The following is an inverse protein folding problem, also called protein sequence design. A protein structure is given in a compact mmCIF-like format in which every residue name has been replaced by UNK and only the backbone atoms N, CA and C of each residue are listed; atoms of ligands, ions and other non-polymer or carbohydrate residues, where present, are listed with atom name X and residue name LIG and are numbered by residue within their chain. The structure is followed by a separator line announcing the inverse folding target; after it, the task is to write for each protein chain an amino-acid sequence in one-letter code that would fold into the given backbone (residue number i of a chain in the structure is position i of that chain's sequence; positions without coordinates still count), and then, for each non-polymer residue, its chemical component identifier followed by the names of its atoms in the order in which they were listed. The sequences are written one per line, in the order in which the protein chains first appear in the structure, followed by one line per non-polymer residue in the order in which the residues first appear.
data_IF_441993437444
#
_entry.id   IF_441993437444
#
_cell.length_a   1.000
_cell.length_b   1.000
_cell.length_c   1.000
_cell.angle_alpha   90.00
_cell.angle_beta   90.00
_cell.angle_gamma   90.00
#
_symmetry.space_group_name_H-M   'P 1'
#
loop_
_entity.id
_entity.type
_entity.pdbx_description
1 polymer ?
#
# COMPACT_ATOMS: atom_id res chain seq x y z
N UNK A 1 43.65 45.43 15.55
CA UNK A 1 42.54 45.38 16.45
C UNK A 1 41.66 44.05 15.66
N UNK A 2 41.98 42.83 16.56
CA UNK A 2 41.60 41.80 16.24
C UNK A 2 39.97 41.72 16.97
N UNK A 3 39.12 41.10 16.02
CA UNK A 3 37.70 41.34 16.28
C UNK A 3 37.10 39.52 15.35
N UNK A 4 37.31 38.72 15.95
CA UNK A 4 36.86 37.86 16.58
C UNK A 4 35.94 36.88 14.79
N UNK A 5 36.55 35.98 13.92
CA UNK A 5 36.10 35.34 13.39
C UNK A 5 35.68 34.30 14.20
N UNK A 6 34.64 33.93 14.93
CA UNK A 6 34.85 32.83 16.15
C UNK A 6 33.71 32.14 14.94
N UNK A 7 34.61 31.05 14.08
CA UNK A 7 33.98 29.91 13.67
C UNK A 7 32.85 29.08 14.69
N UNK A 8 31.74 28.93 14.38
CA UNK A 8 31.46 27.70 15.50
C UNK A 8 31.55 26.49 15.21
N UNK A 9 32.78 26.32 15.30
CA UNK A 9 33.72 25.24 14.92
C UNK A 9 33.41 23.49 15.54
N UNK A 10 31.84 23.49 15.38
CA UNK A 10 31.28 21.73 15.44
C UNK A 10 32.28 21.27 14.30
N UNK A 11 33.26 20.64 14.67
CA UNK A 11 33.45 19.59 13.22
C UNK A 11 32.70 19.36 11.81
N UNK A 12 33.02 19.82 10.67
CA UNK A 12 32.34 19.68 10.01
C UNK A 12 31.45 18.80 9.21
N UNK A 13 32.77 17.63 9.92
CA UNK A 13 32.58 15.97 9.15
C UNK A 13 30.99 15.50 10.26
N UNK A 14 31.65 15.85 11.73
CA UNK A 14 30.30 15.66 12.54
C UNK A 14 28.84 16.66 11.66
N UNK A 15 28.58 17.63 11.17
CA UNK A 15 27.57 18.25 10.96
C UNK A 15 27.25 17.46 9.93
N UNK A 16 27.86 17.15 8.84
CA UNK A 16 27.48 16.37 7.92
C UNK A 16 27.02 15.25 7.59
N UNK A 17 27.61 14.29 8.86
CA UNK A 17 27.05 13.01 9.11
C UNK A 17 25.93 13.30 10.28
N UNK A 18 25.74 14.40 10.71
CA UNK A 18 24.23 15.04 11.29
C UNK A 18 23.18 15.19 10.53
N UNK A 19 23.51 15.79 9.16
CA UNK A 19 22.73 16.52 8.56
C UNK A 19 22.73 14.98 7.33
N UNK A 20 23.41 14.06 7.38
CA UNK A 20 22.91 12.44 6.68
C UNK A 20 22.02 12.24 7.44
N UNK A 21 22.52 11.73 8.41
CA UNK A 21 21.53 10.71 9.26
C UNK A 21 19.73 11.41 9.14
N UNK A 22 19.80 13.03 9.34
CA UNK A 22 18.57 13.91 9.71
C UNK A 22 18.07 13.46 7.77
N UNK A 23 18.23 13.90 6.80
CA UNK A 23 18.08 14.24 5.49
C UNK A 23 18.06 12.11 4.56
N UNK A 24 18.93 11.77 4.74
CA UNK A 24 18.91 10.23 4.31
C UNK A 24 18.25 9.91 4.17
N UNK A 25 17.17 9.12 4.98
CA UNK A 25 16.12 8.30 4.77
C UNK A 25 14.49 9.10 4.47
N UNK A 26 14.82 10.47 4.81
CA UNK A 26 13.77 11.41 3.90
C UNK A 26 14.07 11.45 1.80
N UNK A 27 15.19 11.32 1.77
CA UNK A 27 15.81 11.01 0.52
C UNK A 27 14.98 9.80 -0.01
N UNK A 28 15.21 8.72 0.89
CA UNK A 28 14.90 7.61 0.52
C UNK A 28 13.41 7.78 0.10
N UNK A 29 12.84 7.87 1.31
CA UNK A 29 11.83 8.13 1.14
C UNK A 29 10.84 8.97 -0.22
N UNK A 30 11.62 9.98 -0.15
CA UNK A 30 11.20 10.79 -1.36
C UNK A 30 11.45 9.85 -2.84
N UNK A 31 12.63 9.26 -2.82
CA UNK A 31 12.76 8.64 -4.15
C UNK A 31 11.99 6.93 -4.35
N UNK A 32 11.45 6.50 -3.36
CA UNK A 32 10.21 5.91 -3.27
C UNK A 32 9.18 5.97 -3.48
N UNK A 33 8.35 7.16 -3.21
CA UNK A 33 7.50 7.83 -3.45
C UNK A 33 7.57 8.06 -5.13
N UNK A 34 8.49 8.77 -5.72
CA UNK A 34 8.63 9.28 -7.12
C UNK A 34 8.49 7.90 -8.01
N UNK A 35 8.97 6.79 -7.58
CA UNK A 35 9.11 5.48 -8.03
C UNK A 35 7.84 4.78 -8.50
N UNK A 36 6.92 5.27 -7.47
CA UNK A 36 5.41 5.03 -7.52
C UNK A 36 4.17 5.57 -8.36
N UNK A 37 4.61 7.05 -8.26
CA UNK A 37 4.22 8.17 -8.96
C UNK A 37 5.11 8.57 -10.68
N UNK A 38 6.21 8.30 -10.90
CA UNK A 38 6.78 9.11 -12.01
C UNK A 38 6.03 7.89 -12.93
N UNK A 39 5.83 7.16 -13.40
CA UNK A 39 6.11 6.24 -14.61
C UNK A 39 4.55 6.57 -15.11
N UNK A 40 3.81 6.83 -14.82
CA UNK A 40 2.25 7.13 -15.21
C UNK A 40 1.84 8.33 -15.63
N UNK A 41 3.11 9.47 -15.75
CA UNK A 41 2.82 10.71 -16.02
C UNK A 41 2.91 10.62 -17.32
N UNK A 42 3.75 10.08 -18.12
CA UNK A 42 3.61 10.26 -19.60
C UNK A 42 2.59 8.54 -20.29
N UNK A 43 2.10 9.14 -21.32
CA UNK A 43 1.05 8.44 -21.92
C UNK A 43 2.28 6.75 -22.73
N UNK A 44 2.50 5.93 -21.65
CA UNK A 44 3.60 4.87 -21.68
C UNK A 44 2.78 4.22 -23.35
N UNK A 45 3.93 3.62 -23.90
CA UNK A 45 3.52 3.12 -25.40
C UNK A 45 2.77 1.49 -25.21
N UNK A 46 2.95 0.63 -24.18
CA UNK A 46 2.97 -0.46 -23.81
C UNK A 46 1.66 -0.71 -23.31
N UNK A 47 0.84 -1.63 -23.62
CA UNK A 47 -0.42 -1.65 -23.02
C UNK A 47 -0.35 -2.35 -21.52
N UNK A 48 0.77 -2.78 -20.86
CA UNK A 48 1.26 -3.22 -19.65
C UNK A 48 1.19 -1.89 -18.60
N UNK A 49 1.71 -0.75 -19.52
CA UNK A 49 1.70 0.24 -18.60
C UNK A 49 0.64 1.01 -18.34
N UNK A 50 -0.26 1.21 -19.11
CA UNK A 50 -1.87 1.17 -19.65
C UNK A 50 -2.53 0.69 -18.14
N UNK A 51 -2.42 -0.32 -18.05
CA UNK A 51 -2.98 -1.20 -16.88
C UNK A 51 -2.90 -0.64 -15.65
N UNK A 52 -1.15 -0.71 -15.47
CA UNK A 52 -0.65 -0.12 -14.11
C UNK A 52 -1.50 1.24 -13.72
N UNK A 53 -1.09 2.29 -15.17
CA UNK A 53 -1.75 3.51 -14.30
C UNK A 53 -3.37 3.52 -14.14
N UNK A 54 -4.10 2.36 -15.00
CA UNK A 54 -5.79 2.56 -14.31
C UNK A 54 -5.83 1.99 -13.11
N UNK A 55 -4.84 0.78 -12.55
CA UNK A 55 -4.65 0.41 -11.43
C UNK A 55 -3.92 1.39 -10.53
N UNK A 56 -3.22 2.25 -10.74
CA UNK A 56 -3.12 3.19 -9.86
C UNK A 56 -3.98 4.21 -9.18
N UNK A 57 -4.75 5.08 -10.37
CA UNK A 57 -5.91 5.75 -10.22
C UNK A 57 -6.83 4.98 -9.25
N UNK A 58 -6.92 4.05 -9.73
CA UNK A 58 -8.44 3.06 -8.71
C UNK A 58 -7.95 2.92 -7.66
N UNK A 59 -6.95 2.58 -7.02
CA UNK A 59 -6.19 2.82 -5.48
C UNK A 59 -6.21 4.12 -5.54
N UNK A 60 -6.26 5.64 -5.87
CA UNK A 60 -6.00 6.84 -5.68
C UNK A 60 -7.91 6.96 -5.09
N UNK A 61 -8.24 6.87 -6.61
CA UNK A 61 -10.17 6.50 -5.67
C UNK A 61 -10.69 5.90 -4.90
N UNK A 62 -10.40 4.87 -4.78
CA UNK A 62 -10.81 4.04 -3.37
C UNK A 62 -10.12 4.30 -1.95
N UNK A 63 -9.06 5.26 -1.92
CA UNK A 63 -8.16 5.77 -1.16
C UNK A 63 -9.11 7.07 -0.87
N UNK A 64 -9.38 7.95 -1.02
CA UNK A 64 -9.99 8.62 -1.32
C UNK A 64 -11.84 8.39 -0.54
N UNK A 65 -12.74 8.01 -1.02
CA UNK A 65 -13.71 7.10 -1.18
C UNK A 65 -13.54 6.12 0.44
N UNK A 66 -12.76 5.87 0.93
CA UNK A 66 -12.37 5.17 1.68
C UNK A 66 -12.02 6.26 3.25
N UNK A 67 -11.58 7.05 2.45
CA UNK A 67 -11.12 8.59 3.45
C UNK A 67 -12.51 9.21 4.17
N UNK A 68 -13.42 9.11 2.82
CA UNK A 68 -14.33 10.14 2.87
C UNK A 68 -15.88 9.24 3.90
N UNK A 69 -15.53 7.90 3.23
CA UNK A 69 -16.58 7.07 4.45
C UNK A 69 -16.11 6.59 6.08
N UNK A 70 -14.76 6.92 6.03
CA UNK A 70 -14.68 6.96 7.43
C UNK A 70 -14.91 8.00 7.99
N UNK A 71 -14.74 9.08 7.63
CA UNK A 71 -15.17 10.49 8.01
C UNK A 71 -13.37 10.95 8.72
N UNK A 72 -12.18 10.75 7.43
CA UNK A 72 -10.94 10.92 7.81
C UNK A 72 -10.11 10.14 8.74
N UNK A 73 -10.82 9.09 9.21
CA UNK A 73 -9.92 8.09 10.05
C UNK A 73 -8.95 7.46 8.93
N UNK A 74 -9.27 7.14 7.70
CA UNK A 74 -8.28 6.63 6.53
C UNK A 74 -8.02 7.50 6.42
N UNK A 75 -6.04 7.93 6.28
CA UNK A 75 -5.65 8.81 5.54
C UNK A 75 -5.77 8.28 3.55
N UNK A 76 -6.05 9.89 3.15
CA UNK A 76 -5.77 9.99 2.28
C UNK A 76 -4.59 9.57 1.12
N UNK A 77 -5.14 9.62 -0.21
CA UNK A 77 -4.08 9.09 -1.37
C UNK A 77 -2.50 9.94 -1.09
N UNK A 78 -1.69 8.40 -1.09
CA UNK A 78 -0.18 9.69 -0.72
C UNK A 78 0.46 10.59 -2.00
N UNK A 79 -0.45 10.62 -3.31
CA UNK A 79 -0.23 11.86 -4.31
C UNK A 79 -0.48 13.18 -3.29
N UNK A 80 -1.96 12.87 -2.86
CA UNK A 80 -2.50 14.27 -2.45
C UNK A 80 -1.88 14.22 -0.95
N UNK A 81 -1.52 13.81 -0.26
CA UNK A 81 -0.67 13.88 0.93
C UNK A 81 1.06 14.21 0.69
N UNK A 82 1.38 14.54 -0.77
CA UNK A 82 2.59 15.20 -0.83
C UNK A 82 2.50 16.50 -1.00
N UNK A 83 1.39 16.65 -1.73
CA UNK A 83 0.59 18.16 -1.82
C UNK A 83 0.82 19.20 -0.66
N UNK A 84 0.64 18.77 0.55
CA UNK A 84 0.74 19.03 2.15
C UNK A 84 2.09 19.76 2.46
N UNK A 85 2.59 21.09 2.35
CA UNK A 85 3.87 21.66 3.05
C UNK A 85 3.91 21.08 4.15
N UNK A 86 3.39 20.56 5.03
CA UNK A 86 3.19 20.59 6.54
C UNK A 86 3.68 19.03 6.82
N UNK A 87 3.75 18.33 5.72
CA UNK A 87 4.11 16.53 6.00
C UNK A 87 5.49 16.17 5.27
N UNK A 88 6.33 15.62 5.73
CA UNK A 88 7.31 15.13 5.44
C UNK A 88 7.25 13.64 4.62
N UNK A 89 7.75 13.34 3.61
CA UNK A 89 7.70 12.25 2.46
C UNK A 89 7.68 10.94 3.16
N UNK A 90 8.40 11.01 4.24
CA UNK A 90 8.86 9.86 5.74
C UNK A 90 7.22 9.81 5.90
N UNK A 91 6.54 10.49 6.84
CA UNK A 91 5.44 10.50 7.07
C UNK A 91 4.70 10.10 6.16
N UNK A 92 4.46 10.53 4.65
CA UNK A 92 3.66 10.24 3.74
C UNK A 92 3.15 8.51 3.54
N UNK A 93 4.69 8.31 3.83
CA UNK A 93 4.90 6.69 2.94
C UNK A 93 4.81 5.65 4.35
N UNK A 94 4.75 6.04 5.39
CA UNK A 94 4.47 5.51 6.97
C UNK A 94 2.50 4.95 6.72
N UNK A 95 2.38 6.55 6.83
CA UNK A 95 0.75 6.42 6.61
C UNK A 95 -0.03 5.28 5.47
N UNK A 96 0.95 5.62 3.94
CA UNK A 96 0.88 5.12 3.04
C UNK A 96 1.05 3.17 3.02
N UNK A 97 1.99 2.87 4.00
CA UNK A 97 2.22 1.62 4.16
C UNK A 97 1.37 0.85 5.14
N UNK A 98 1.24 1.56 6.03
CA UNK A 98 -0.17 1.00 7.13
C UNK A 98 -1.32 0.84 6.58
N UNK A 99 -1.91 1.89 6.12
CA UNK A 99 -3.05 1.40 4.79
C UNK A 99 -2.82 0.34 4.01
N UNK A 100 -2.22 0.30 3.12
CA UNK A 100 -1.97 -0.65 2.37
C UNK A 100 -1.64 -2.20 3.06
N UNK A 101 -0.82 -2.24 4.48
CA UNK A 101 -0.61 -3.52 5.20
C UNK A 101 -2.20 -3.62 5.83
N UNK A 102 -3.02 -3.02 6.54
CA UNK A 102 -4.57 -2.61 6.68
C UNK A 102 -5.26 -3.42 5.42
N UNK A 103 -5.39 -2.81 4.37
CA UNK A 103 -6.28 -3.46 3.20
C UNK A 103 -5.70 -4.98 2.89
N UNK A 104 -4.60 -4.86 3.24
CA UNK A 104 -3.90 -6.25 2.18
C UNK A 104 -4.58 -7.10 3.24
N UNK A 105 -4.29 -7.09 5.29
CA UNK A 105 -4.47 -7.98 5.88
C UNK A 105 -6.27 -7.99 5.65
N UNK A 106 -7.12 -6.86 5.86
CA UNK A 106 -8.77 -7.34 5.47
C UNK A 106 -8.95 -7.94 3.80
N UNK A 107 -8.33 -8.06 3.29
CA UNK A 107 -8.61 -8.54 1.80
C UNK A 107 -8.00 -10.20 2.02
N UNK A 108 -7.21 -10.43 2.87
CA UNK A 108 -6.55 -11.51 3.00
C UNK A 108 -7.35 -12.54 3.68
N UNK A 109 -7.64 -11.73 4.49
CA UNK A 109 -8.85 -12.60 5.72
C UNK A 109 -10.61 -12.55 5.03
N UNK A 110 -10.59 -11.45 4.40
CA UNK A 110 -11.90 -11.55 3.63
C UNK A 110 -11.69 -13.02 2.57
N UNK A 111 -10.52 -13.01 2.08
CA UNK A 111 -10.60 -14.27 0.65
C UNK A 111 -10.77 -15.63 1.44
N UNK A 112 -9.86 -15.82 2.41
CA UNK A 112 -9.82 -17.05 3.58
C UNK A 112 -11.29 -17.18 3.68
N UNK A 113 -12.11 -16.56 4.15
CA UNK A 113 -13.48 -16.40 4.51
C UNK A 113 -14.21 -16.72 3.72
N UNK A 114 -14.09 -16.82 2.83
CA UNK A 114 -15.01 -16.87 0.88
C UNK A 114 -14.73 -18.01 0.97
N UNK A 115 -13.33 -18.31 0.61
CA UNK A 115 -12.90 -19.92 0.55
C UNK A 115 -13.04 -21.34 1.29
N UNK A 116 -13.47 -19.81 2.43
CA UNK A 116 -13.43 -21.41 3.57
C UNK A 116 -15.05 -21.66 3.69
N UNK A 117 -15.86 -20.88 2.95
CA UNK A 117 -17.52 -21.18 3.35
C UNK A 117 -17.88 -22.08 1.61
N UNK A 118 -17.03 -21.54 0.64
CA UNK A 118 -17.31 -22.37 -0.76
C UNK A 118 -16.34 -23.75 -0.51
N UNK A 119 -15.58 -24.16 0.22
CA UNK A 119 -15.48 -25.46 0.28
C UNK A 119 -15.85 -26.34 1.41
N UNK A 120 -16.66 -25.80 2.11
CA UNK A 120 -17.78 -26.08 3.32
C UNK A 120 -18.94 -26.69 2.59
N UNK A 121 -19.43 -25.81 1.60
CA UNK A 121 -20.39 -26.26 0.41
C UNK A 121 -20.29 -27.19 -0.02
N UNK A 122 -18.87 -26.84 -1.03
CA UNK A 122 -18.68 -28.17 -1.61
C UNK A 122 -18.41 -29.57 -0.95
N UNK A 123 -18.05 -29.47 -0.01
CA UNK A 123 -17.64 -30.98 1.01
C UNK A 123 -19.87 -31.55 1.37
N UNK A 124 -20.54 -30.32 1.53
CA UNK A 124 -21.83 -30.39 2.10
C UNK A 124 -22.54 -31.66 0.92
N UNK A 125 -22.28 -30.62 -0.25
CA UNK A 125 -22.84 -31.13 -1.63
C UNK A 125 -22.56 -32.56 -1.97
N UNK A 126 -21.22 -32.56 -1.71
CA UNK A 126 -19.95 -33.77 -2.21
C UNK A 126 -21.07 -35.01 -1.18
N UNK A 127 -20.99 -35.16 0.19
CA UNK A 127 -21.85 -35.23 1.20
C UNK A 127 -23.20 -35.87 0.64
N UNK A 128 -23.93 -35.04 0.51
CA UNK A 128 -25.47 -35.15 -0.29
C UNK A 128 -25.85 -35.71 -1.18
N UNK A 129 -24.54 -35.50 -2.45
CA UNK A 129 -25.14 -36.16 -3.33
C UNK A 129 -24.15 -37.98 -3.39
N UNK A 130 -23.43 -37.91 -2.46
CA UNK A 130 -22.94 -39.40 -1.98
C UNK A 130 -24.10 -40.34 -0.77
N UNK A 131 -24.56 -39.58 -0.28
CA UNK A 131 -25.86 -40.26 0.59
C UNK A 131 -27.77 -40.24 -0.74
N UNK A 132 -27.07 -39.13 -1.18
CA UNK A 132 -28.17 -39.95 -2.25
C UNK A 132 -27.73 -41.11 -3.98
N UNK A 133 -26.70 -41.01 -3.79
CA UNK A 133 -26.31 -42.14 -4.56
C UNK A 133 -26.22 -43.78 -3.69
N UNK A 134 -26.11 -43.68 -2.21
CA UNK A 134 -27.04 -44.47 -1.39
C UNK A 134 -27.86 -45.29 -1.15
N UNK A 135 -28.77 -44.47 -1.30
CA UNK A 135 -30.65 -44.25 -1.48
C UNK A 135 -31.18 -44.99 -2.97
N UNK A 136 -30.21 -44.56 -4.02
CA UNK A 136 -30.94 -45.10 -5.42
C UNK A 136 -30.58 -46.30 -5.81
N UNK A 137 -29.54 -47.19 -5.34
CA UNK A 137 -29.08 -48.27 -5.80
C UNK A 137 -28.09 -49.17 -6.81
N UNK A 138 -27.36 -47.92 -7.39
CA UNK A 138 -26.85 -47.93 -8.51
C UNK A 138 -25.73 -49.14 -8.05
N UNK A 139 -25.58 -50.08 -9.61
CA UNK A 139 -25.02 -51.42 -9.70
C UNK A 139 -23.56 -51.82 -9.16
N UNK A 140 -23.01 -52.81 -8.45
CA UNK A 140 -22.06 -53.31 -8.25
C UNK A 140 -21.01 -53.92 -9.83
N UNK A 141 -19.92 -53.64 -9.58
CA UNK A 141 -18.83 -54.08 -10.42
C UNK A 141 -17.87 -54.29 -10.14
#
# INVERSE_FOLDING_TARGET
GEGEGKTRGGNLGDAMREYEKVRGPETRALVKFSRHGAPYQYRQPLRKDRLHAKLLTMNVLLRMILNKLTFGFVPNASILMAMDPNLTFRQVMRRADLTTAVLTAVASLGALKVAGKTALIGKALAVLVGAARRLTGGPVL
#
